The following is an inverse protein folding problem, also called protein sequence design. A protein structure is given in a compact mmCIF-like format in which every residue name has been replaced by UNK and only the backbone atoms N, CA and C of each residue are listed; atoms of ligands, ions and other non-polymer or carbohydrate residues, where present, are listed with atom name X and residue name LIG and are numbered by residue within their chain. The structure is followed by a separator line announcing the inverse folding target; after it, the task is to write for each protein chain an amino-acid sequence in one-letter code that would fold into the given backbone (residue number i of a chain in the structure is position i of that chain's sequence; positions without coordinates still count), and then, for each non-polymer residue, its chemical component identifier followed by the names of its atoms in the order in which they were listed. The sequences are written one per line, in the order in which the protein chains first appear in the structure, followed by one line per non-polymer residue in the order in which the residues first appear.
data_IF_334792055321
#
_entry.id   IF_334792055321
#
_cell.length_a   1.000
_cell.length_b   1.000
_cell.length_c   1.000
_cell.angle_alpha   90.00
_cell.angle_beta   90.00
_cell.angle_gamma   90.00
#
_symmetry.space_group_name_H-M   'P 1'
#
loop_
_entity.id
_entity.type
_entity.pdbx_description
1 polymer ?
#
# COMPACT_ATOMS: atom_id res chain seq x y z
N UNK A 1 -4.13 36.87 -26.45
CA UNK A 1 -3.16 36.91 -25.29
C UNK A 1 -4.53 37.00 -24.50
N UNK A 2 -4.88 35.76 -23.97
CA UNK A 2 -5.67 35.74 -22.39
C UNK A 2 -5.27 34.41 -22.07
N UNK A 3 -4.03 33.30 -21.90
CA UNK A 3 -4.47 32.20 -21.17
C UNK A 3 -4.89 32.06 -19.63
N UNK A 4 -5.69 31.77 -19.39
CA UNK A 4 -6.86 31.77 -18.40
C UNK A 4 -5.66 30.85 -17.56
N UNK A 5 -5.53 31.82 -16.90
CA UNK A 5 -4.91 30.62 -15.47
C UNK A 5 -6.05 30.01 -14.49
N UNK A 6 -6.50 29.17 -15.33
CA UNK A 6 -7.39 28.06 -14.20
C UNK A 6 -6.40 27.74 -13.15
N UNK A 7 -6.92 28.35 -12.19
CA UNK A 7 -6.31 27.76 -10.58
C UNK A 7 -6.52 26.22 -10.91
N UNK A 8 -5.70 25.07 -10.87
CA UNK A 8 -5.83 23.74 -10.70
C UNK A 8 -6.31 23.33 -9.16
N UNK A 9 -7.51 22.71 -9.35
CA UNK A 9 -7.90 22.68 -8.01
C UNK A 9 -7.56 21.62 -7.14
N UNK A 10 -7.11 21.90 -5.41
CA UNK A 10 -6.35 21.08 -4.98
C UNK A 10 -6.91 19.48 -4.78
N UNK A 11 -5.82 18.47 -4.86
CA UNK A 11 -6.51 17.10 -5.37
C UNK A 11 -7.30 16.78 -4.45
N UNK A 12 -7.02 17.35 -3.06
CA UNK A 12 -8.28 16.48 -1.93
C UNK A 12 -9.71 16.93 -2.33
N UNK A 13 -9.91 17.95 -2.66
CA UNK A 13 -10.98 18.56 -3.02
C UNK A 13 -12.26 17.51 -3.55
N UNK A 14 -11.49 16.21 -4.40
CA UNK A 14 -12.56 15.62 -4.93
C UNK A 14 -13.25 14.11 -4.09
N UNK A 15 -12.74 14.82 -2.77
CA UNK A 15 -13.05 13.86 -1.62
C UNK A 15 -13.98 14.68 -0.60
N UNK A 16 -14.11 15.70 -0.79
CA UNK A 16 -14.79 16.75 -0.20
C UNK A 16 -16.14 16.99 -0.71
N UNK A 17 -16.41 16.55 -1.85
CA UNK A 17 -17.82 16.73 -2.64
C UNK A 17 -18.49 14.97 -3.08
N UNK A 18 -19.55 15.45 -3.11
CA UNK A 18 -20.49 14.79 -3.47
C UNK A 18 -20.58 13.91 -4.87
N UNK A 19 -20.19 12.93 -5.30
CA UNK A 19 -18.92 12.03 -6.10
C UNK A 19 -20.29 11.65 -7.27
N UNK A 20 -21.35 12.38 -7.17
CA UNK A 20 -22.20 12.06 -8.00
C UNK A 20 -22.73 13.96 -8.63
N UNK A 21 -23.06 14.60 -7.93
CA UNK A 21 -23.05 15.98 -8.12
C UNK A 21 -21.90 17.03 -7.96
N UNK A 22 -21.31 17.02 -7.47
CA UNK A 22 -19.77 17.20 -7.88
C UNK A 22 -19.77 18.77 -6.63
N UNK A 23 -20.78 18.75 -5.98
CA UNK A 23 -20.70 20.29 -5.35
C UNK A 23 -20.24 19.76 -3.93
N UNK A 24 -19.98 20.71 -3.48
CA UNK A 24 -18.64 20.38 -1.83
C UNK A 24 -19.87 20.24 -0.90
N UNK A 25 -19.34 19.40 -0.12
CA UNK A 25 -20.73 19.02 1.28
C UNK A 25 -20.69 20.23 2.11
N UNK A 26 -22.06 20.34 2.41
CA UNK A 26 -22.39 21.23 3.46
C UNK A 26 -23.41 20.97 5.02
N UNK A 27 -22.79 21.35 5.93
CA UNK A 27 -23.40 21.15 7.54
C UNK A 27 -25.00 21.72 7.37
N UNK A 28 -24.93 22.96 6.98
CA UNK A 28 -26.25 24.06 7.39
C UNK A 28 -27.53 23.38 6.38
N UNK A 29 -27.01 22.93 5.33
CA UNK A 29 -28.07 21.86 4.39
C UNK A 29 -28.34 20.87 4.07
N UNK A 30 -29.14 20.25 5.49
CA UNK A 30 -29.48 18.67 5.55
C UNK A 30 -29.45 18.01 4.05
N UNK A 31 -29.77 18.68 3.01
CA UNK A 31 -29.42 17.87 1.73
C UNK A 31 -28.39 17.66 1.29
N UNK A 32 -26.94 18.02 1.59
CA UNK A 32 -25.70 18.37 1.25
C UNK A 32 -24.56 17.80 2.28
N UNK A 33 -25.83 17.38 3.50
CA UNK A 33 -24.80 16.14 4.00
C UNK A 33 -24.13 14.98 3.36
N UNK A 34 -22.75 14.38 3.64
CA UNK A 34 -22.41 14.05 3.34
C UNK A 34 -22.45 12.04 3.67
N UNK A 35 -22.80 11.03 3.07
CA UNK A 35 -23.27 9.73 3.45
C UNK A 35 -21.84 9.16 2.84
N UNK A 36 -21.57 8.25 3.65
CA UNK A 36 -20.23 7.16 3.00
C UNK A 36 -20.78 5.72 3.21
N UNK A 37 -20.85 5.12 1.56
CA UNK A 37 -21.89 4.03 1.39
C UNK A 37 -20.52 3.05 1.79
N UNK A 38 -21.04 2.03 2.41
CA UNK A 38 -21.23 1.11 3.24
C UNK A 38 -20.07 -0.71 2.32
N UNK A 39 -20.16 -0.39 1.26
CA UNK A 39 -19.52 -1.48 0.43
C UNK A 39 -18.38 -0.84 -0.37
N UNK A 40 -18.44 0.37 -0.95
CA UNK A 40 -17.50 0.88 -1.85
C UNK A 40 -16.83 2.26 -1.06
N UNK A 41 -17.42 2.61 -0.11
CA UNK A 41 -16.55 4.14 0.51
C UNK A 41 -16.79 5.28 -0.39
N UNK A 42 -17.27 5.06 -1.58
CA UNK A 42 -17.97 6.45 -1.88
C UNK A 42 -19.10 6.91 -1.48
N UNK A 43 -18.83 8.55 -1.09
CA UNK A 43 -19.37 9.67 -0.44
C UNK A 43 -20.36 10.45 -1.11
N UNK A 44 -21.91 10.43 -0.95
CA UNK A 44 -22.36 10.65 -1.82
C UNK A 44 -23.31 12.09 -1.32
N UNK A 45 -23.63 12.90 -1.36
CA UNK A 45 -24.86 13.95 -0.71
C UNK A 45 -26.13 13.42 -0.73
N UNK A 46 -27.11 13.47 0.67
CA UNK A 46 -27.95 12.89 1.92
C UNK A 46 -29.25 12.86 0.44
N UNK A 47 -29.15 13.94 -0.29
CA UNK A 47 -30.11 14.03 -1.77
C UNK A 47 -30.19 13.05 -2.50
N UNK A 48 -28.83 12.89 -3.00
CA UNK A 48 -28.55 11.69 -3.74
C UNK A 48 -29.06 10.21 -3.07
N UNK A 49 -28.19 10.23 -2.40
CA UNK A 49 -28.74 8.91 -1.85
C UNK A 49 -30.30 8.81 -1.50
N UNK A 50 -31.22 9.79 -1.24
CA UNK A 50 -33.01 9.63 -1.22
C UNK A 50 -32.80 9.35 -2.57
N UNK A 51 -32.51 9.40 -3.75
CA UNK A 51 -32.71 9.05 -5.17
C UNK A 51 -32.83 7.53 -5.74
N UNK A 52 -31.34 7.02 -5.26
CA UNK A 52 -31.08 5.88 -5.32
C UNK A 52 -31.44 4.86 -4.05
N UNK A 53 -32.82 5.24 -3.12
CA UNK A 53 -32.69 4.61 -2.22
C UNK A 53 -33.58 3.35 -2.51
N UNK A 54 -34.11 2.65 -3.89
CA UNK A 54 -34.36 1.59 -4.39
C UNK A 54 -34.08 0.76 -4.83
N UNK A 55 -33.02 1.50 -6.04
CA UNK A 55 -32.06 1.02 -6.78
C UNK A 55 -30.68 0.39 -5.44
N UNK A 56 -30.45 0.36 -4.82
CA UNK A 56 -29.46 0.33 -3.78
C UNK A 56 -28.35 -0.20 -4.31
N UNK A 57 -27.68 0.54 -5.58
CA UNK A 57 -26.01 0.51 -6.42
C UNK A 57 -25.79 2.03 -6.53
N UNK A 58 -24.31 1.89 -5.92
CA UNK A 58 -23.69 2.75 -6.33
C UNK A 58 -23.52 3.22 -7.98
N UNK A 59 -23.60 5.19 -7.77
CA UNK A 59 -23.42 5.60 -9.53
C UNK A 59 -22.06 5.15 -9.72
N UNK A 60 -21.14 5.13 -9.10
CA UNK A 60 -19.52 5.16 -10.09
C UNK A 60 -19.21 3.66 -10.28
N UNK A 61 -19.44 2.32 -9.23
CA UNK A 61 -19.09 1.43 -9.18
C UNK A 61 -19.96 0.51 -9.52
N UNK A 62 -21.43 0.56 -9.84
CA UNK A 62 -22.45 -0.69 -9.38
C UNK A 62 -22.07 -1.39 -8.40
N UNK A 63 -21.58 -1.02 -7.27
CA UNK A 63 -21.52 -2.55 -6.20
C UNK A 63 -22.71 -1.81 -5.40
N UNK A 64 -23.69 -2.85 -5.00
CA UNK A 64 -25.30 -3.17 -4.31
C UNK A 64 -24.74 -2.67 -3.04
N UNK A 65 -25.68 -2.41 -2.27
CA UNK A 65 -24.79 -1.85 -0.97
C UNK A 65 -26.42 -2.32 -0.27
N UNK A 66 -26.84 -2.50 1.41
CA UNK A 66 -27.54 -2.51 2.03
C UNK A 66 -28.19 -4.03 1.99
N UNK A 67 -27.60 -4.63 2.19
CA UNK A 67 -27.88 -6.49 1.92
C UNK A 67 -29.50 -6.80 3.11
N UNK A 68 -29.35 -5.94 4.19
CA UNK A 68 -30.68 -6.52 5.18
C UNK A 68 -32.01 -5.57 5.35
N UNK A 69 -32.19 -4.93 3.54
CA UNK A 69 -33.48 -4.37 3.76
C UNK A 69 -33.34 -2.81 4.20
N UNK A 70 -32.27 -2.63 5.27
CA UNK A 70 -32.71 -1.42 5.45
C UNK A 70 -32.46 -0.10 5.05
N UNK A 71 -33.27 0.77 5.52
CA UNK A 71 -33.47 1.92 4.69
C UNK A 71 -32.09 2.62 4.95
N UNK A 72 -31.44 3.21 3.52
CA UNK A 72 -30.18 3.52 3.52
C UNK A 72 -30.21 5.43 4.00
N UNK A 73 -31.29 5.46 3.58
CA UNK A 73 -31.77 6.92 4.72
C UNK A 73 -31.41 7.59 5.88
N UNK A 74 -31.20 6.07 6.31
CA UNK A 74 -31.03 6.02 7.84
C UNK A 74 -29.15 5.89 7.91
N UNK A 75 -28.42 5.66 6.74
CA UNK A 75 -26.93 6.09 7.06
C UNK A 75 -26.31 6.81 7.74
N UNK A 76 -25.45 7.08 8.40
CA UNK A 76 -25.30 8.25 9.37
C UNK A 76 -24.32 9.04 8.18
N UNK A 77 -24.50 10.41 8.58
CA UNK A 77 -23.55 11.63 8.21
C UNK A 77 -21.98 10.88 8.44
N UNK A 78 -20.92 11.46 7.60
CA UNK A 78 -20.06 10.97 7.86
C UNK A 78 -18.94 12.54 8.06
N UNK A 79 -19.19 12.70 9.60
CA UNK A 79 -19.37 14.14 10.14
C UNK A 79 -17.73 14.13 9.99
N UNK A 80 -16.50 13.40 9.99
CA UNK A 80 -14.97 13.60 9.73
C UNK A 80 -14.71 14.63 8.69
N UNK A 81 -15.74 14.43 7.50
CA UNK A 81 -15.52 15.54 6.26
C UNK A 81 -15.92 16.84 6.40
N UNK A 82 -16.85 16.82 7.47
CA UNK A 82 -17.45 17.88 7.58
C UNK A 82 -16.63 18.65 8.61
N UNK A 83 -16.27 18.02 9.54
CA UNK A 83 -14.92 18.68 10.57
C UNK A 83 -13.52 19.23 9.72
N UNK A 84 -13.34 19.25 8.36
CA UNK A 84 -12.56 19.51 7.76
C UNK A 84 -13.15 21.05 6.93
N UNK A 85 -14.60 21.06 6.34
CA UNK A 85 -15.07 21.65 5.62
C UNK A 85 -15.46 23.01 6.65
N UNK A 86 -15.77 22.71 8.74
CA UNK A 86 -16.48 23.91 9.07
C UNK A 86 -15.40 23.47 10.09
N UNK A 87 -16.07 24.75 10.96
CA UNK A 87 -15.39 24.83 12.81
C UNK A 87 -16.29 23.79 13.60
N UNK A 88 -15.07 22.79 14.23
CA UNK A 88 -16.24 21.62 15.16
C UNK A 88 -17.09 22.18 16.16
N UNK A 89 -16.73 23.79 16.57
CA UNK A 89 -17.44 24.16 17.11
C UNK A 89 -19.69 23.94 16.72
N UNK A 90 -19.17 24.41 15.40
CA UNK A 90 -20.38 24.48 15.01
C UNK A 90 -21.33 22.37 14.42
N UNK A 91 -20.62 21.73 14.92
CA UNK A 91 -20.92 20.79 14.41
C UNK A 91 -21.62 20.29 15.78
N UNK A 92 -22.09 19.01 16.35
CA UNK A 92 -22.41 18.34 17.01
C UNK A 92 -21.86 17.53 17.65
N UNK A 93 -21.45 17.80 19.20
CA UNK A 93 -20.42 17.19 20.00
C UNK A 93 -21.13 16.00 20.96
N UNK A 94 -22.33 15.39 20.60
CA UNK A 94 -22.81 14.91 21.49
C UNK A 94 -22.60 13.28 20.49
N UNK A 95 -22.08 11.93 20.50
CA UNK A 95 -22.76 10.97 19.34
C UNK A 95 -23.73 10.85 19.48
N UNK A 96 -24.27 10.37 20.25
CA UNK A 96 -25.92 10.55 20.36
C UNK A 96 -26.78 11.10 19.43
N UNK A 97 -26.41 12.70 19.06
CA UNK A 97 -27.02 13.53 18.33
C UNK A 97 -26.60 13.51 17.03
N UNK A 98 -24.94 12.54 16.57
CA UNK A 98 -24.81 12.32 15.29
C UNK A 98 -25.17 10.82 14.68
N UNK A 99 -24.88 9.92 15.69
CA UNK A 99 -25.43 8.47 15.05
C UNK A 99 -26.87 8.28 16.02
N UNK A 100 -27.43 8.74 17.10
CA UNK A 100 -28.34 8.07 17.78
C UNK A 100 -30.05 7.85 16.86
N UNK A 101 -29.57 8.41 15.55
CA UNK A 101 -30.96 7.86 14.66
C UNK A 101 -30.50 6.86 14.06
N UNK A 102 -29.56 6.41 13.59
CA UNK A 102 -28.70 5.49 12.84
C UNK A 102 -29.23 3.65 13.79
N UNK A 103 -30.16 2.86 12.91
CA UNK A 103 -30.14 1.72 13.11
C UNK A 103 -28.72 0.79 13.83
N UNK A 104 -28.11 0.73 13.18
CA UNK A 104 -27.00 0.37 13.09
C UNK A 104 -26.09 0.48 14.41
N UNK A 105 -25.74 1.79 14.58
CA UNK A 105 -25.76 2.48 15.88
C UNK A 105 -26.32 1.74 17.20
N UNK A 106 -27.52 2.31 17.14
CA UNK A 106 -28.44 1.56 18.07
C UNK A 106 -28.83 0.54 18.77
N UNK A 107 -28.42 -1.13 17.73
CA UNK A 107 -27.92 -1.90 17.75
C UNK A 107 -26.90 -2.56 18.91
N UNK A 108 -25.48 -1.66 18.89
CA UNK A 108 -24.82 -1.89 19.49
C UNK A 108 -24.77 -1.99 20.80
N UNK A 109 -24.09 -3.36 21.63
CA UNK A 109 -23.76 -2.91 22.73
C UNK A 109 -22.99 -1.85 23.62
N UNK A 110 -23.12 -2.03 24.63
CA UNK A 110 -22.68 -0.44 25.74
C UNK A 110 -21.15 -0.91 25.28
N UNK A 111 -20.37 -1.89 25.20
CA UNK A 111 -19.17 -1.89 25.09
C UNK A 111 -18.39 -1.54 23.76
N UNK A 112 -19.31 -2.02 22.86
CA UNK A 112 -18.84 -1.96 21.16
C UNK A 112 -19.17 -0.36 20.82
N UNK A 113 -20.06 0.30 21.48
CA UNK A 113 -20.26 1.96 21.66
C UNK A 113 -19.16 2.37 22.20
N UNK A 114 -18.89 2.18 22.96
CA UNK A 114 -17.58 3.10 23.75
C UNK A 114 -16.13 3.36 22.71
N UNK A 115 -16.02 1.39 21.86
CA UNK A 115 -14.95 1.42 21.47
C UNK A 115 -15.54 2.01 19.90
N UNK A 116 -16.93 2.34 19.29
CA UNK A 116 -17.13 3.05 18.26
C UNK A 116 -16.99 4.76 18.85
N UNK A 117 -16.83 5.09 20.08
CA UNK A 117 -17.14 6.73 20.05
C UNK A 117 -15.65 6.97 20.33
N UNK A 118 -14.96 6.00 20.81
CA UNK A 118 -13.38 6.41 20.77
C UNK A 118 -13.19 6.39 19.61
N UNK A 119 -13.25 5.29 18.65
CA UNK A 119 -12.76 5.53 16.93
C UNK A 119 -13.16 6.65 16.46
N UNK A 120 -14.52 7.37 16.30
CA UNK A 120 -14.95 8.57 15.97
C UNK A 120 -14.18 9.70 16.73
N UNK A 121 -13.80 9.52 17.54
CA UNK A 121 -13.08 10.59 18.70
C UNK A 121 -11.60 11.05 17.40
N UNK A 122 -10.76 9.46 17.62
CA UNK A 122 -9.85 9.50 17.00
C UNK A 122 -9.86 10.38 15.16
N UNK A 123 -11.06 10.04 14.85
CA UNK A 123 -11.16 10.00 13.11
C UNK A 123 -11.50 11.57 13.09
N UNK A 124 -12.20 12.70 14.20
CA UNK A 124 -12.31 14.20 14.22
C UNK A 124 -11.04 14.52 14.24
N UNK A 125 -9.91 13.96 15.51
CA UNK A 125 -9.02 14.52 15.64
C UNK A 125 -8.27 14.61 14.94
N UNK A 126 -7.46 13.46 13.25
CA UNK A 126 -7.29 13.34 12.38
C UNK A 126 -8.01 14.57 11.31
N UNK A 127 -9.01 14.38 11.64
CA UNK A 127 -9.44 15.78 10.22
C UNK A 127 -9.59 17.17 10.98
N UNK A 128 -9.63 17.25 11.98
CA UNK A 128 -8.85 18.67 12.97
C UNK A 128 -7.40 18.84 12.33
N UNK A 129 -6.65 17.74 12.31
CA UNK A 129 -4.75 17.85 12.68
C UNK A 129 -4.35 18.24 11.06
N UNK A 130 -5.21 17.30 9.63
CA UNK A 130 -5.01 17.60 8.65
C UNK A 130 -5.66 18.70 7.74
N UNK A 131 -6.96 19.96 8.36
CA UNK A 131 -7.59 20.24 7.99
C UNK A 131 -6.57 21.72 8.09
N UNK A 132 -5.73 22.22 8.60
CA UNK A 132 -4.64 23.42 8.40
C UNK A 132 -3.75 22.73 7.35
N UNK A 133 -3.49 21.70 7.37
CA UNK A 133 -2.50 21.63 6.21
C UNK A 133 -2.66 21.47 4.83
N UNK A 134 -3.60 20.80 4.57
CA UNK A 134 -4.79 20.73 2.84
C UNK A 134 -5.06 22.14 3.02
N UNK A 135 -5.81 23.22 4.20
CA UNK A 135 -6.05 24.08 3.77
C UNK A 135 -4.97 25.17 3.19
N UNK A 136 -3.74 24.69 3.30
CA UNK A 136 -2.60 25.85 3.26
C UNK A 136 -1.93 25.40 1.50
N UNK A 137 -1.70 26.59 0.73
CA UNK A 137 -1.29 26.51 -1.18
C UNK A 137 0.08 25.08 -0.83
N UNK A 138 0.54 24.85 0.21
CA UNK A 138 1.74 24.32 0.47
C UNK A 138 1.40 22.42 0.93
N UNK A 139 0.40 22.19 0.92
CA UNK A 139 -0.19 21.01 1.30
C UNK A 139 0.52 19.82 0.62
N UNK A 140 0.88 19.83 -0.46
CA UNK A 140 2.07 18.81 -1.35
C UNK A 140 3.20 18.62 -0.65
N UNK A 141 4.19 19.86 -0.31
CA UNK A 141 5.18 20.12 0.10
C UNK A 141 4.98 19.55 1.50
N UNK A 142 4.47 19.64 2.33
CA UNK A 142 4.18 18.62 3.62
C UNK A 142 3.38 17.48 3.84
N UNK A 143 2.50 16.42 3.00
CA UNK A 143 2.25 15.62 2.89
C UNK A 143 1.72 15.32 1.45
N UNK A 144 2.27 13.91 1.00
CA UNK A 144 2.41 12.89 0.40
C UNK A 144 1.12 13.22 -0.50
N UNK A 145 0.56 12.82 -1.51
CA UNK A 145 -0.67 12.80 -2.73
C UNK A 145 -0.70 11.14 -1.88
N UNK A 146 0.23 10.63 -1.70
CA UNK A 146 -0.28 9.11 -1.06
C UNK A 146 -0.76 9.10 -0.03
N UNK A 147 -0.37 9.94 0.98
CA UNK A 147 -0.83 9.76 2.46
C UNK A 147 -1.86 10.43 2.21
N UNK A 148 -2.46 11.45 1.89
CA UNK A 148 -3.96 12.40 1.67
C UNK A 148 -4.63 11.23 1.37
N UNK A 149 -4.82 10.48 0.45
CA UNK A 149 -5.50 9.00 -0.17
C UNK A 149 -5.41 8.22 1.06
N UNK A 150 -4.69 7.71 1.95
CA UNK A 150 -4.93 7.12 2.74
C UNK A 150 -5.31 7.49 3.68
N UNK A 151 -5.23 8.45 4.52
CA UNK A 151 -5.75 9.37 5.12
C UNK A 151 -7.73 9.13 5.09
N UNK A 152 -8.18 9.98 3.42
CA UNK A 152 -9.16 9.66 3.43
C UNK A 152 -9.66 8.56 2.91
N UNK A 153 -9.21 7.47 2.41
CA UNK A 153 -9.66 6.34 2.57
C UNK A 153 -10.10 6.12 3.76
N UNK A 154 -9.41 6.10 4.91
CA UNK A 154 -9.55 5.95 6.37
C UNK A 154 -11.26 6.93 6.73
N UNK A 155 -10.72 8.35 6.56
CA UNK A 155 -12.11 9.35 6.75
C UNK A 155 -13.11 8.49 5.77
N UNK A 156 -13.41 7.80 4.65
CA UNK A 156 -14.38 7.59 3.99
C UNK A 156 -14.89 6.12 4.67
N UNK A 157 -14.49 5.62 5.37
CA UNK A 157 -14.89 4.61 6.03
C UNK A 157 -16.35 4.58 6.59
N UNK A 158 -17.61 3.96 6.04
CA UNK A 158 -18.45 3.72 6.96
C UNK A 158 -18.78 2.41 8.27
N UNK A 159 -17.85 2.61 8.91
CA UNK A 159 -17.86 1.56 10.28
C UNK A 159 -18.80 1.41 10.96
N UNK A 160 -19.88 2.35 11.20
CA UNK A 160 -20.93 1.98 11.61
C UNK A 160 -21.74 0.44 11.36
N UNK A 161 -21.53 0.52 9.74
CA UNK A 161 -21.66 -0.76 8.91
C UNK A 161 -21.04 -2.14 9.04
N UNK A 162 -21.46 -2.94 9.04
CA UNK A 162 -20.70 -4.56 9.46
C UNK A 162 -20.08 -4.67 8.00
N UNK A 163 -20.37 -4.43 7.02
CA UNK A 163 -19.71 -4.34 5.57
C UNK A 163 -18.40 -3.08 5.82
N UNK A 164 -18.75 -1.97 6.28
CA UNK A 164 -17.65 -1.02 6.61
C UNK A 164 -16.68 -1.18 7.28
N UNK A 165 -16.90 -2.02 8.55
CA UNK A 165 -15.44 -2.26 9.57
C UNK A 165 -14.43 -3.22 8.96
N UNK A 166 -14.69 -3.73 8.03
CA UNK A 166 -13.62 -4.45 7.37
C UNK A 166 -12.59 -3.72 6.42
N UNK A 167 -13.36 -2.32 5.57
CA UNK A 167 -12.67 -1.94 4.78
C UNK A 167 -12.02 -0.34 5.89
N UNK A 168 -12.81 -0.04 7.13
CA UNK A 168 -11.76 0.69 7.93
C UNK A 168 -10.97 -0.28 8.45
N UNK A 169 -10.60 -1.22 8.65
CA UNK A 169 -9.40 -1.82 9.56
C UNK A 169 -8.18 -1.79 8.31
N UNK A 170 -8.42 -2.19 7.34
CA UNK A 170 -7.84 -2.11 5.71
C UNK A 170 -7.17 -0.80 5.89
N UNK A 171 -8.17 0.09 5.86
CA UNK A 171 -7.74 1.41 5.89
C UNK A 171 -6.39 2.04 6.65
N UNK A 172 -6.94 1.54 7.86
CA UNK A 172 -6.03 1.80 9.31
C UNK A 172 -5.03 0.95 9.08
N UNK A 173 -4.85 0.06 8.34
CA UNK A 173 -3.45 -0.90 8.51
C UNK A 173 -2.60 -0.31 7.09
N UNK A 174 -3.58 0.09 5.84
CA UNK A 174 -3.02 0.36 5.29
C UNK A 174 -2.20 2.08 5.17
N UNK A 175 -3.00 2.95 6.37
CA UNK A 175 -2.09 3.81 6.51
C UNK A 175 -1.09 4.25 7.41
N UNK A 176 -1.37 2.86 8.26
CA UNK A 176 0.24 2.59 9.97
C UNK A 176 1.25 2.32 8.80
N UNK A 177 0.90 0.94 7.76
CA UNK A 177 2.31 0.45 7.27
C UNK A 177 2.68 1.75 6.76
N UNK A 178 2.23 2.65 5.74
CA UNK A 178 2.86 4.27 5.10
C UNK A 178 3.59 4.55 6.05
N UNK A 179 2.68 4.86 7.04
CA UNK A 179 3.34 6.05 8.27
C UNK A 179 4.57 5.22 8.52
N UNK A 180 4.53 4.09 8.91
CA UNK A 180 6.21 3.30 9.07
C UNK A 180 7.39 3.42 7.72
N UNK A 181 6.73 2.84 6.83
CA UNK A 181 7.68 3.29 5.60
C UNK A 181 8.10 4.61 5.14
N UNK A 182 7.49 5.75 5.86
CA UNK A 182 7.56 7.21 5.51
C UNK A 182 8.76 7.64 6.54
N UNK A 183 8.54 6.91 8.46
CA UNK A 183 9.68 7.53 9.07
C UNK A 183 11.05 6.63 8.44
N UNK A 184 10.73 5.08 8.38
CA UNK A 184 11.98 4.47 8.23
C UNK A 184 13.00 5.63 6.98
N UNK A 185 12.12 5.56 5.44
CA UNK A 185 12.85 6.26 4.57
C UNK A 185 13.13 7.57 5.27
N UNK A 186 12.41 8.39 6.25
CA UNK A 186 12.61 9.28 6.44
C UNK A 186 14.32 9.53 7.67
N UNK A 187 14.85 8.56 7.64
CA UNK A 187 15.68 8.10 8.38
C UNK A 187 16.67 7.79 7.58
N UNK A 188 16.98 7.16 6.24
CA UNK A 188 17.60 6.15 5.40
C UNK A 188 18.96 7.84 4.79
N UNK A 189 20.00 7.83 4.94
CA UNK A 189 20.69 8.02 3.92
C UNK A 189 20.71 8.04 2.46
N UNK A 190 20.19 8.71 1.65
CA UNK A 190 20.15 7.81 0.28
C UNK A 190 21.55 8.24 -0.35
N UNK A 191 22.61 8.61 -0.30
CA UNK A 191 23.60 8.50 -0.47
C UNK A 191 24.94 7.14 0.05
N UNK A 192 24.41 6.72 1.26
CA UNK A 192 25.02 5.40 1.82
C UNK A 192 23.69 4.19 1.08
N UNK A 193 22.56 4.42 0.94
CA UNK A 193 21.64 3.34 0.58
C UNK A 193 21.96 2.14 -0.25
N UNK A 194 23.26 1.91 -1.33
CA UNK A 194 23.36 1.68 -2.45
C UNK A 194 24.81 1.06 -1.68
N UNK A 195 25.43 1.36 -1.11
CA UNK A 195 27.22 0.98 -0.29
C UNK A 195 25.62 -0.10 0.67
N UNK A 196 24.92 0.40 1.65
CA UNK A 196 24.66 -0.46 2.45
C UNK A 196 24.04 -1.86 2.03
N UNK A 197 23.25 -1.47 0.68
CA UNK A 197 22.79 -3.30 0.38
C UNK A 197 23.50 -3.70 -0.13
N UNK A 198 24.75 -3.10 -1.05
CA UNK A 198 25.48 -4.31 -1.46
C UNK A 198 26.75 -4.91 -0.45
N UNK A 199 26.60 -3.54 1.00
CA UNK A 199 27.65 -4.06 2.10
C UNK A 199 26.70 -5.69 2.55
N UNK A 200 25.41 -5.29 3.02
CA UNK A 200 24.31 -6.12 3.45
C UNK A 200 24.72 -7.69 2.48
N UNK A 201 24.58 -7.48 1.14
CA UNK A 201 24.57 -8.87 0.24
C UNK A 201 26.32 -9.38 0.05
N UNK A 202 27.11 -8.80 0.75
CA UNK A 202 28.75 -9.09 0.87
C UNK A 202 29.42 -8.83 0.03
N UNK A 203 29.07 -7.99 -0.85
CA UNK A 203 30.12 -7.03 -2.25
C UNK A 203 30.76 -5.87 -1.48
N UNK A 204 31.29 -5.92 -0.31
CA UNK A 204 32.41 -5.10 0.02
C UNK A 204 33.17 -4.88 -0.89
N UNK A 205 33.18 -3.59 -1.05
CA UNK A 205 34.49 -2.97 -2.07
C UNK A 205 34.06 -3.55 -3.30
N UNK A 206 32.86 -3.83 -4.13
CA UNK A 206 32.98 -4.83 -5.52
C UNK A 206 32.67 -3.52 -6.02
N UNK A 207 32.98 -3.73 -7.41
CA UNK A 207 32.52 -3.12 -8.86
C UNK A 207 31.48 -4.10 -8.63
N UNK A 208 30.11 -3.64 -8.86
CA UNK A 208 28.77 -4.22 -9.39
C UNK A 208 29.35 -4.63 -10.85
N UNK A 209 29.27 -5.97 -11.42
CA UNK A 209 29.46 -6.09 -12.46
C UNK A 209 28.23 -5.58 -13.31
N UNK A 210 28.95 -4.99 -14.09
CA UNK A 210 27.46 -4.16 -15.31
C UNK A 210 26.37 -4.99 -15.43
N UNK A 211 24.89 -5.22 -15.23
CA UNK A 211 23.59 -5.92 -15.48
C UNK A 211 24.39 -7.41 -16.95
N UNK A 212 24.83 -6.05 -17.78
CA UNK A 212 25.53 -7.62 -18.80
C UNK A 212 26.10 -8.77 -18.56
N UNK A 213 27.15 -8.39 -17.72
CA UNK A 213 28.21 -9.54 -16.88
C UNK A 213 26.87 -10.93 -16.05
N UNK A 214 26.27 -10.18 -15.04
CA UNK A 214 25.55 -10.81 -14.05
C UNK A 214 24.82 -11.51 -15.40
N UNK A 215 23.89 -10.80 -16.27
CA UNK A 215 23.41 -12.07 -17.30
C UNK A 215 24.13 -13.18 -17.93
N UNK A 216 25.32 -12.23 -18.23
CA UNK A 216 26.31 -13.33 -19.09
C UNK A 216 26.41 -14.90 -17.94
N UNK A 217 26.62 -14.53 -16.83
CA UNK A 217 27.35 -15.65 -15.89
C UNK A 217 25.99 -16.49 -15.73
N UNK A 218 24.83 -15.96 -16.16
CA UNK A 218 23.31 -16.63 -15.12
C UNK A 218 23.38 -17.48 -16.27
N UNK A 219 23.76 -17.34 -17.62
CA UNK A 219 23.19 -17.57 -18.98
C UNK A 219 23.94 -19.05 -19.39
N UNK A 220 25.38 -18.88 -18.68
CA UNK A 220 26.52 -19.84 -18.60
C UNK A 220 26.01 -20.98 -17.52
N UNK A 221 26.02 -20.72 -16.38
CA UNK A 221 25.19 -21.26 -15.78
C UNK A 221 24.10 -22.55 -16.17
N UNK A 222 23.02 -21.73 -16.94
CA UNK A 222 21.97 -22.60 -17.27
C UNK A 222 22.52 -23.39 -18.55
N UNK A 223 23.59 -22.73 -19.09
CA UNK A 223 24.14 -23.73 -20.15
C UNK A 223 24.44 -25.03 -19.88
N UNK A 224 25.69 -24.48 -18.54
CA UNK A 224 26.16 -26.00 -17.64
C UNK A 224 25.27 -27.27 -17.71
N UNK A 225 24.14 -26.62 -17.20
CA UNK A 225 23.21 -27.60 -16.32
C UNK A 225 22.26 -28.33 -17.50
N UNK A 226 22.55 -27.55 -18.76
CA UNK A 226 21.87 -28.31 -19.89
C UNK A 226 22.67 -29.76 -20.19
N UNK A 227 23.77 -30.09 -19.73
CA UNK A 227 24.90 -30.94 -20.32
C UNK A 227 25.32 -31.81 -18.72
N UNK A 228 24.94 -31.12 -17.84
CA UNK A 228 25.57 -31.82 -16.52
C UNK A 228 24.17 -31.71 -15.80
N UNK A 229 23.66 -33.11 -15.12
CA UNK A 229 22.70 -33.10 -14.34
C UNK A 229 23.06 -33.04 -13.21
N UNK A 230 24.01 -32.82 -12.71
CA UNK A 230 24.52 -32.82 -10.96
C UNK A 230 25.86 -32.26 -11.28
N UNK A 231 26.37 -30.91 -9.93
CA UNK A 231 27.51 -30.73 -10.23
C UNK A 231 27.95 -30.01 -8.81
N UNK A 232 29.13 -29.98 -8.41
CA UNK A 232 29.88 -29.76 -7.16
C UNK A 232 29.70 -27.75 -7.82
N UNK A 233 29.90 -26.73 -6.66
CA UNK A 233 29.82 -25.50 -6.56
C UNK A 233 31.18 -25.32 -7.81
N UNK A 234 31.78 -25.68 -6.73
CA UNK A 234 33.78 -25.53 -7.49
C UNK A 234 33.59 -25.63 -9.03
N UNK A 235 33.08 -26.95 -9.45
CA UNK A 235 32.71 -27.36 -10.98
C UNK A 235 32.43 -26.22 -12.11
N UNK A 236 30.97 -25.95 -11.42
CA UNK A 236 30.26 -24.35 -11.77
C UNK A 236 31.21 -22.97 -12.16
N UNK A 237 31.61 -22.41 -11.07
CA UNK A 237 32.58 -21.72 -10.91
C UNK A 237 33.65 -21.94 -11.87
N UNK A 238 34.14 -22.83 -11.89
CA UNK A 238 35.93 -23.50 -12.61
C UNK A 238 35.37 -23.65 -14.23
N UNK A 239 33.75 -23.76 -14.64
CA UNK A 239 33.20 -23.68 -15.85
C UNK A 239 33.14 -21.99 -16.59
N UNK A 240 32.23 -21.23 -15.59
CA UNK A 240 31.71 -19.92 -15.86
C UNK A 240 32.92 -19.55 -16.19
N UNK A 241 34.05 -19.46 -15.03
CA UNK A 241 35.29 -18.59 -15.37
C UNK A 241 36.06 -19.27 -16.99
N UNK A 242 36.16 -19.88 -16.62
CA UNK A 242 36.73 -20.21 -18.76
C UNK A 242 36.16 -19.61 -19.35
N UNK A 243 34.81 -19.68 -19.44
CA UNK A 243 33.63 -19.30 -20.80
C UNK A 243 33.28 -18.09 -20.29
N UNK A 244 33.27 -17.49 -19.43
CA UNK A 244 33.25 -15.85 -19.65
C UNK A 244 34.39 -14.91 -19.36
N UNK A 245 35.62 -15.56 -20.01
CA UNK A 245 36.89 -15.32 -19.60
C UNK A 245 37.04 -14.29 -18.17
N UNK A 246 36.12 -14.20 -17.14
CA UNK A 246 36.23 -13.40 -16.28
C UNK A 246 37.20 -13.75 -15.09
N UNK A 247 37.42 -12.36 -14.82
CA UNK A 247 38.95 -13.14 -13.62
C UNK A 247 38.88 -13.25 -12.37
N UNK A 248 37.14 -12.86 -12.16
CA UNK A 248 37.31 -12.26 -10.78
C UNK A 248 36.19 -13.99 -10.30
N UNK A 249 36.99 -14.90 -9.83
CA UNK A 249 36.36 -16.53 -8.84
C UNK A 249 35.38 -16.04 -7.91
N UNK A 250 35.86 -14.89 -7.10
CA UNK A 250 35.21 -14.50 -5.75
C UNK A 250 33.35 -14.34 -6.05
N UNK A 251 33.08 -13.24 -7.57
CA UNK A 251 32.42 -12.73 -7.79
C UNK A 251 31.15 -14.08 -8.19
N UNK A 252 31.74 -14.67 -9.25
CA UNK A 252 31.11 -15.86 -9.65
C UNK A 252 30.73 -16.63 -8.52
N UNK A 253 31.50 -17.22 -7.73
CA UNK A 253 31.54 -17.94 -6.23
C UNK A 253 29.99 -17.60 -5.83
N UNK A 254 30.25 -15.94 -5.44
CA UNK A 254 29.12 -15.39 -4.73
C UNK A 254 27.63 -15.19 -5.82
N UNK A 255 27.73 -15.49 -6.64
CA UNK A 255 26.64 -15.74 -7.40
C UNK A 255 25.78 -16.68 -7.27
N UNK A 256 26.57 -18.08 -7.30
CA UNK A 256 26.45 -19.61 -6.93
C UNK A 256 25.47 -20.06 -5.78
N UNK A 257 26.51 -18.66 -4.63
CA UNK A 257 25.84 -18.82 -3.37
C UNK A 257 24.43 -17.83 -3.33
N UNK A 258 24.64 -16.60 -3.82
CA UNK A 258 23.11 -16.53 -3.28
C UNK A 258 22.02 -17.20 -4.34
N UNK A 259 22.31 -17.81 -5.75
CA UNK A 259 21.42 -18.62 -6.42
C UNK A 259 21.03 -19.88 -5.52
N UNK A 260 21.77 -20.50 -4.54
CA UNK A 260 21.49 -21.42 -3.55
C UNK A 260 20.54 -21.54 -2.64
N UNK A 261 21.19 -19.53 -2.18
CA UNK A 261 20.35 -19.01 -0.40
C UNK A 261 18.85 -18.69 -1.64
N UNK A 262 18.77 -18.67 -2.93
CA UNK A 262 17.78 -18.47 -3.52
C UNK A 262 16.95 -19.41 -3.39
N UNK A 263 17.43 -20.79 -3.06
CA UNK A 263 16.61 -22.04 -3.33
C UNK A 263 16.58 -22.05 -4.71
N UNK A 264 17.58 -21.95 -5.81
CA UNK A 264 17.68 -22.68 -7.40
C UNK A 264 17.72 -24.00 -7.39
N UNK A 265 18.20 -24.56 -6.77
CA UNK A 265 18.97 -25.96 -6.51
C UNK A 265 18.81 -26.71 -5.67
N UNK A 266 18.80 -27.89 -5.98
CA UNK A 266 18.19 -29.01 -5.07
C UNK A 266 19.42 -29.78 -4.54
N UNK A 267 19.90 -29.86 -3.49
CA UNK A 267 21.24 -29.97 -2.32
C UNK A 267 21.19 -31.28 -2.37
N UNK A 268 21.85 -32.24 -2.98
CA UNK A 268 22.29 -33.62 -2.42
C UNK A 268 23.57 -33.67 -2.23
N UNK A 269 23.33 -34.40 -0.43
CA UNK A 269 24.71 -34.92 0.49
C UNK A 269 25.29 -35.50 -0.27
N UNK A 270 26.62 -35.77 -0.52
CA UNK A 270 27.63 -36.88 -0.40
C UNK A 270 28.36 -37.27 0.51
N UNK A 271 29.53 -38.19 0.69
CA UNK A 271 29.79 -38.58 1.82
C UNK A 271 31.04 -37.65 2.18
N UNK A 272 31.78 -36.43 0.91
CA UNK A 272 32.89 -35.46 0.50
C UNK A 272 32.41 -34.06 0.61
N UNK A 273 30.90 -34.08 -0.30
CA UNK A 273 30.54 -32.73 -1.10
C UNK A 273 28.95 -32.79 -0.64
N UNK A 274 28.48 -30.93 -1.49
CA UNK A 274 27.14 -31.19 -1.81
C UNK A 274 27.33 -30.89 -3.25
N UNK A 275 25.98 -31.97 -4.03
CA UNK A 275 26.03 -31.41 -5.16
C UNK A 275 24.83 -30.73 -5.21
N UNK A 276 24.71 -29.87 -6.71
CA UNK A 276 23.76 -28.89 -6.92
C UNK A 276 23.13 -29.57 -8.39
N UNK A 277 21.82 -29.61 -7.90
CA UNK A 277 21.12 -29.84 -9.15
C UNK A 277 20.41 -28.35 -9.74
N UNK A 278 19.99 -28.17 -10.71
CA UNK A 278 19.17 -27.07 -10.87
C UNK A 278 17.75 -27.48 -10.90
N UNK A 279 16.71 -26.47 -10.76
CA UNK A 279 15.42 -27.02 -10.49
C UNK A 279 14.79 -26.94 -11.73
N UNK A 280 13.91 -27.58 -11.64
CA UNK A 280 13.05 -28.03 -13.46
C UNK A 280 12.35 -26.29 -13.51
N UNK A 281 12.38 -25.34 -12.48
CA UNK A 281 11.13 -24.01 -12.37
C UNK A 281 12.71 -23.00 -13.26
N UNK A 282 13.55 -23.12 -13.35
CA UNK A 282 14.54 -22.02 -13.85
C UNK A 282 15.27 -23.00 -15.16
N UNK A 283 14.41 -22.08 -16.42
CA UNK A 283 14.42 -22.80 -17.65
C UNK A 283 15.17 -21.59 -18.63
N UNK A 284 15.19 -20.95 -18.26
CA UNK A 284 15.92 -19.56 -18.63
C UNK A 284 16.36 -18.55 -17.94
N UNK A 285 16.89 -17.35 -18.58
CA UNK A 285 17.89 -16.31 -17.52
C UNK A 285 16.66 -15.69 -16.73
N UNK A 286 15.69 -15.44 -17.80
CA UNK A 286 14.37 -14.41 -16.83
C UNK A 286 14.03 -15.01 -15.38
N UNK A 287 14.03 -16.03 -15.19
CA UNK A 287 13.63 -17.39 -14.30
C UNK A 287 14.72 -17.11 -13.15
N UNK A 288 16.11 -17.55 -13.56
CA UNK A 288 16.87 -17.23 -12.43
C UNK A 288 17.55 -16.11 -12.01
N UNK A 289 17.73 -14.98 -13.10
CA UNK A 289 17.29 -13.78 -12.60
C UNK A 289 16.39 -13.08 -11.47
N UNK A 290 15.14 -13.32 -11.63
CA UNK A 290 14.01 -12.91 -10.85
C UNK A 290 14.36 -13.55 -9.18
N UNK A 291 14.93 -15.03 -9.62
CA UNK A 291 15.29 -15.47 -8.08
C UNK A 291 16.57 -15.04 -7.62
N UNK A 292 17.40 -14.56 -8.24
CA UNK A 292 18.75 -13.81 -7.80
C UNK A 292 17.84 -12.40 -7.30
N UNK A 293 17.31 -11.74 -8.05
CA UNK A 293 17.16 -10.44 -7.63
C UNK A 293 16.39 -10.60 -6.33
N UNK A 294 15.02 -11.20 -5.99
CA UNK A 294 14.44 -11.32 -4.84
C UNK A 294 15.54 -11.62 -4.26
N UNK A 295 16.05 -12.53 -3.72
CA UNK A 295 17.38 -13.30 -2.88
C UNK A 295 18.01 -11.52 -2.57
N UNK A 296 18.57 -10.73 -3.39
CA UNK A 296 18.98 -9.45 -2.99
C UNK A 296 18.40 -8.83 -2.39
N UNK A 297 17.06 -8.74 -2.32
CA UNK A 297 15.90 -7.52 -2.00
C UNK A 297 15.78 -8.37 -0.75
N UNK A 298 15.51 -9.82 -0.52
CA UNK A 298 15.31 -10.49 0.74
C UNK A 298 16.62 -10.10 1.65
N UNK A 299 17.84 -10.11 1.17
CA UNK A 299 18.87 -9.79 2.34
C UNK A 299 18.95 -8.09 2.64
N UNK A 300 18.75 -7.42 1.40
CA UNK A 300 18.40 -5.96 1.97
C UNK A 300 16.97 -5.75 2.79
N UNK A 301 16.28 -6.54 2.97
CA UNK A 301 15.03 -6.18 3.78
C UNK A 301 15.57 -6.72 5.14
N UNK A 302 16.05 -7.40 4.94
CA UNK A 302 16.66 -8.06 6.56
C UNK A 302 17.49 -7.33 7.32
N UNK A 303 18.49 -6.57 6.37
CA UNK A 303 19.57 -6.27 7.63
C UNK A 303 19.12 -4.58 7.77
N UNK A 304 17.64 -4.14 6.92
CA UNK A 304 16.68 -3.06 7.62
C UNK A 304 16.10 -3.13 9.04
N UNK A 305 15.51 -4.25 9.16
CA UNK A 305 14.29 -5.10 10.10
C UNK A 305 15.14 -4.46 11.58
#
# INVERSE_FOLDING_TARGET
MSTLNQSIEPYYMQFLRCAKYSHVFEYENRSYHPITLPTCDHTMCKQYIGKIRDERKCPQDQVSFGIDHRPIDQLPTNYPLLIILYDPSKLPKDHKERYGQCPSYMKLDDETKTCFISADKTLGDISMAIKPIINTKECESVISRSMIRKIFSLLNSQYVEREGRSKFLKAMRSLAEHICIDIMLGHQNPQQLTNDVWSAVGFQNHTFYESAMQEKVLNHILSFFKHHAESRAEDIVSFVIKDVHANDRRYIRHIVDLLSGASCFQIKQERNSSLMQLKQDFKNCEDLRAAYDSKIIQIALKEGE
#
